data_IF_569978459316
#
_entry.id   IF_569978459316
#
_cell.length_a   1.000
_cell.length_b   1.000
_cell.length_c   1.000
_cell.angle_alpha   90.00
_cell.angle_beta   90.00
_cell.angle_gamma   90.00
#
_symmetry.space_group_name_H-M   'P 1'
#
loop_
_entity.id
_entity.type
_entity.pdbx_description
1 polymer ?
#
# COMPACT_ATOMS: atom_id res chain seq x y z
N UNK A 1 16.34 -10.29 2.54
CA UNK A 1 17.68 -10.83 1.87
C UNK A 1 16.00 -11.93 1.13
N UNK A 2 16.69 -12.29 -0.31
CA UNK A 2 15.90 -13.10 -1.15
C UNK A 2 16.66 -14.75 -0.90
N UNK A 3 15.77 -15.47 -1.24
CA UNK A 3 16.36 -16.84 -1.28
C UNK A 3 16.50 -17.61 -2.69
N UNK A 4 17.07 -18.06 -2.86
CA UNK A 4 17.47 -19.02 -4.41
C UNK A 4 16.77 -20.38 -4.06
N UNK A 5 15.67 -20.99 -4.46
CA UNK A 5 15.36 -22.41 -4.03
C UNK A 5 15.60 -23.00 -5.49
N UNK A 6 15.86 -24.13 -5.58
CA UNK A 6 15.87 -25.39 -6.43
C UNK A 6 15.16 -26.80 -6.15
N UNK A 7 15.09 -27.30 -6.85
CA UNK A 7 14.18 -28.13 -6.19
C UNK A 7 13.99 -28.76 -4.72
N UNK A 8 12.98 -27.84 -4.27
CA UNK A 8 12.33 -27.68 -2.76
C UNK A 8 13.45 -27.22 -1.93
N UNK A 9 14.78 -27.28 -2.47
CA UNK A 9 15.62 -26.97 -1.06
C UNK A 9 16.41 -25.34 -1.59
N UNK A 10 16.44 -24.67 -0.89
CA UNK A 10 17.95 -23.16 -0.51
C UNK A 10 18.80 -23.28 -1.03
N UNK A 11 19.54 -22.88 -2.32
CA UNK A 11 20.62 -22.92 -2.70
C UNK A 11 21.29 -21.93 -2.00
N UNK A 12 20.94 -20.71 -2.04
CA UNK A 12 21.63 -19.59 -2.10
C UNK A 12 21.03 -18.90 -1.37
N UNK A 13 21.29 -17.96 -0.21
CA UNK A 13 20.84 -16.15 -0.05
C UNK A 13 21.58 -15.30 -0.84
N UNK A 14 20.55 -14.30 -0.95
CA UNK A 14 20.86 -13.03 -1.45
C UNK A 14 20.70 -12.12 -0.81
N UNK A 15 21.68 -11.38 0.60
CA UNK A 15 21.50 -10.03 1.10
C UNK A 15 21.02 -8.82 0.37
N UNK A 16 21.01 -7.84 0.75
CA UNK A 16 20.57 -6.06 0.54
C UNK A 16 22.39 -5.67 1.17
N UNK A 17 22.98 -5.36 -0.25
CA UNK A 17 24.03 -4.41 0.07
C UNK A 17 23.97 -3.17 0.70
N UNK A 18 23.15 -2.33 0.19
CA UNK A 18 22.73 -1.10 0.78
C UNK A 18 21.58 -0.92 1.67
N UNK A 19 21.94 -1.09 3.03
CA UNK A 19 20.90 -1.23 4.07
C UNK A 19 20.69 0.59 4.67
N UNK A 20 19.70 1.53 4.15
CA UNK A 20 19.38 2.44 3.91
C UNK A 20 18.13 2.90 5.06
N UNK A 21 17.60 1.96 5.78
CA UNK A 21 16.70 2.04 6.00
C UNK A 21 17.11 2.10 8.10
N UNK A 22 17.32 2.94 8.86
CA UNK A 22 17.89 3.10 10.74
C UNK A 22 17.40 1.85 11.22
N UNK A 23 16.28 1.62 11.39
CA UNK A 23 15.32 0.05 11.86
C UNK A 23 16.33 -1.28 11.43
N UNK A 24 16.88 -1.28 10.38
CA UNK A 24 17.08 -2.48 9.49
C UNK A 24 18.82 -2.61 10.43
N UNK A 25 19.71 -1.36 9.96
CA UNK A 25 20.71 -1.60 10.89
C UNK A 25 21.43 -1.75 12.32
N UNK A 26 19.98 -2.33 12.69
CA UNK A 26 20.26 -2.45 14.20
C UNK A 26 20.76 -4.58 13.85
N UNK A 27 19.90 -5.15 12.81
CA UNK A 27 19.61 -6.61 12.56
C UNK A 27 19.91 -7.16 11.43
N UNK A 28 20.63 -6.33 10.20
CA UNK A 28 21.11 -6.40 9.25
C UNK A 28 22.52 -6.41 9.25
N UNK A 29 23.23 -7.31 8.45
CA UNK A 29 24.67 -6.84 7.66
C UNK A 29 24.23 -6.60 6.32
N UNK A 30 25.46 -6.31 5.72
CA UNK A 30 24.92 -5.17 4.50
C UNK A 30 26.31 -6.99 3.65
N UNK A 31 25.50 -7.33 2.48
CA UNK A 31 26.21 -8.14 1.34
C UNK A 31 27.07 -7.48 0.90
N UNK A 32 28.15 -8.25 0.72
CA UNK A 32 29.47 -7.99 -0.10
C UNK A 32 28.54 -8.13 -1.95
N UNK A 33 28.66 -7.49 -2.78
CA UNK A 33 28.69 -7.26 -3.97
C UNK A 33 27.10 -7.89 -4.34
N UNK A 34 27.32 -7.88 -6.01
CA UNK A 34 26.05 -8.65 -6.36
C UNK A 34 25.95 -10.05 -6.69
N UNK A 35 25.10 -11.09 -6.32
CA UNK A 35 25.29 -12.19 -6.27
C UNK A 35 24.16 -12.64 -8.38
N UNK A 36 25.02 -13.39 -8.56
CA UNK A 36 24.57 -14.13 -10.25
C UNK A 36 23.77 -15.43 -10.02
N UNK A 37 23.06 -15.53 -10.35
CA UNK A 37 22.61 -17.16 -11.23
C UNK A 37 22.12 -17.14 -12.75
N UNK A 38 22.01 -18.80 -12.94
CA UNK A 38 21.92 -19.08 -14.14
C UNK A 38 20.23 -20.00 -14.24
N UNK A 39 19.31 -19.13 -15.11
CA UNK A 39 18.27 -19.33 -15.02
C UNK A 39 17.50 -19.63 -16.30
N UNK A 40 17.88 -21.12 -16.58
CA UNK A 40 17.28 -21.94 -18.13
C UNK A 40 18.26 -20.88 -19.26
N UNK A 41 19.60 -20.88 -18.93
CA UNK A 41 20.70 -20.55 -19.67
C UNK A 41 21.24 -18.89 -19.91
N UNK A 42 19.63 -18.16 -19.23
CA UNK A 42 20.13 -16.97 -18.87
C UNK A 42 20.57 -16.53 -17.81
N UNK A 43 22.07 -15.66 -17.84
CA UNK A 43 22.88 -14.78 -16.93
C UNK A 43 22.00 -13.98 -16.32
N UNK A 44 21.31 -14.14 -14.94
CA UNK A 44 20.74 -13.03 -14.14
C UNK A 44 21.44 -12.56 -12.87
N UNK A 45 21.42 -11.28 -12.78
CA UNK A 45 21.64 -10.48 -11.36
C UNK A 45 20.67 -10.28 -10.78
N UNK A 46 20.93 -11.39 -9.20
CA UNK A 46 19.58 -10.79 -8.38
C UNK A 46 20.16 -9.80 -7.40
N UNK A 47 18.91 -8.57 -7.26
CA UNK A 47 19.38 -7.57 -6.35
C UNK A 47 18.02 -7.43 -5.49
N UNK A 48 18.18 -6.98 -4.47
CA UNK A 48 17.27 -6.87 -2.98
C UNK A 48 16.99 -5.42 -2.63
N UNK A 49 15.56 -4.98 -3.01
CA UNK A 49 15.38 -3.82 -2.11
C UNK A 49 16.00 -2.78 -3.31
N UNK A 50 16.04 -1.37 -2.74
CA UNK A 50 16.46 0.06 -3.07
C UNK A 50 18.08 -0.06 -3.56
N UNK A 51 18.79 -1.56 -3.57
CA UNK A 51 19.91 -2.19 -4.13
C UNK A 51 20.41 -1.76 -5.25
N UNK A 52 18.92 -1.79 -6.47
CA UNK A 52 18.67 -1.45 -7.84
C UNK A 52 19.26 0.10 -7.90
N UNK A 53 18.67 1.01 -7.14
CA UNK A 53 18.69 2.31 -6.97
C UNK A 53 20.17 3.09 -6.92
N UNK A 54 20.78 2.36 -6.40
CA UNK A 54 22.66 2.86 -6.28
C UNK A 54 23.11 2.19 -7.20
N UNK A 55 22.56 2.45 -8.24
CA UNK A 55 23.48 1.98 -10.05
C UNK A 55 24.43 0.88 -10.08
N UNK A 56 24.21 -0.43 -9.08
CA UNK A 56 25.12 -1.20 -9.29
C UNK A 56 25.77 -1.45 -10.64
N UNK A 57 27.53 -2.08 -10.86
CA UNK A 57 27.86 -2.20 -11.96
C UNK A 57 27.68 -3.99 -11.92
N UNK A 58 26.84 -4.12 -13.29
CA UNK A 58 26.25 -5.59 -13.26
C UNK A 58 27.62 -6.18 -14.12
N UNK A 59 28.43 -7.45 -13.69
CA UNK A 59 28.93 -8.56 -15.15
C UNK A 59 28.42 -8.11 -16.32
N UNK A 60 29.46 -8.01 -17.53
CA UNK A 60 28.65 -7.95 -18.96
C UNK A 60 28.14 -8.99 -19.24
N UNK A 61 28.41 -9.97 -18.76
CA UNK A 61 27.44 -11.42 -19.55
C UNK A 61 26.22 -11.53 -18.75
N UNK A 62 26.16 -10.48 -17.94
CA UNK A 62 24.45 -10.61 -17.21
C UNK A 62 23.39 -9.82 -18.22
N UNK A 63 22.22 -10.64 -18.80
CA UNK A 63 21.40 -10.24 -19.59
C UNK A 63 20.27 -9.75 -18.86
N UNK A 64 20.03 -9.99 -17.88
CA UNK A 64 18.50 -10.15 -17.01
C UNK A 64 18.97 -9.48 -15.34
N UNK A 65 18.43 -8.23 -15.06
CA UNK A 65 18.67 -8.02 -13.97
C UNK A 65 17.12 -8.49 -12.62
N UNK A 66 16.91 -9.25 -11.96
CA UNK A 66 16.08 -9.33 -10.91
C UNK A 66 15.90 -8.51 -10.12
N UNK A 67 15.09 -7.50 -9.95
CA UNK A 67 15.25 -6.86 -8.38
C UNK A 67 13.74 -7.15 -7.77
N UNK A 68 14.07 -7.98 -6.18
CA UNK A 68 13.08 -8.33 -5.44
C UNK A 68 13.05 -7.12 -4.45
N UNK A 69 11.96 -6.74 -4.17
CA UNK A 69 11.72 -5.23 -3.46
C UNK A 69 10.10 -5.58 -2.83
N UNK A 70 10.36 -4.54 -1.48
CA UNK A 70 9.42 -3.99 -0.94
C UNK A 70 9.45 -2.58 -0.67
N UNK A 71 8.62 -2.32 -1.51
CA UNK A 71 8.57 -0.86 -2.01
C UNK A 71 7.30 -0.27 -1.66
N UNK A 72 7.19 0.63 -0.18
CA UNK A 72 5.78 1.16 0.40
C UNK A 72 5.20 1.70 -0.97
N UNK A 73 4.02 1.98 -1.16
CA UNK A 73 3.42 3.27 -1.57
C UNK A 73 3.39 4.16 -0.77
N UNK A 74 3.61 5.52 -2.06
CA UNK A 74 4.08 7.04 -1.70
C UNK A 74 3.36 7.64 -3.38
N UNK A 75 2.64 8.77 -2.58
CA UNK A 75 1.87 9.44 -3.65
C UNK A 75 3.29 10.19 -4.74
N UNK A 76 2.93 9.69 -5.58
CA UNK A 76 3.69 10.79 -7.13
C UNK A 76 4.81 9.62 -7.18
N UNK A 77 5.15 8.57 -6.26
CA UNK A 77 6.65 7.73 -6.35
C UNK A 77 6.71 6.35 -7.81
N UNK A 78 5.36 6.19 -8.26
CA UNK A 78 5.49 5.04 -9.64
C UNK A 78 6.22 5.59 -10.54
N UNK A 79 5.88 7.32 -11.01
CA UNK A 79 6.50 7.18 -12.37
C UNK A 79 8.41 7.53 -12.26
N UNK A 80 8.56 8.10 -11.16
CA UNK A 80 9.59 8.34 -10.98
C UNK A 80 10.52 6.37 -10.77
N UNK A 81 10.11 5.52 -10.14
CA UNK A 81 10.70 4.68 -10.00
C UNK A 81 10.74 3.44 -11.14
N UNK A 82 9.18 3.58 -12.05
CA UNK A 82 9.91 3.54 -13.58
C UNK A 82 10.60 4.41 -14.26
N UNK A 83 11.33 5.39 -14.33
CA UNK A 83 11.47 6.19 -15.11
C UNK A 83 13.23 5.90 -15.11
N UNK A 84 13.56 5.50 -13.58
CA UNK A 84 15.06 5.22 -12.89
C UNK A 84 14.98 3.75 -12.97
N UNK A 85 14.25 2.59 -13.51
CA UNK A 85 13.99 1.24 -14.20
C UNK A 85 14.70 1.59 -15.63
N UNK A 86 13.83 2.62 -15.90
CA UNK A 86 14.39 2.62 -17.61
C UNK A 86 15.51 3.20 -18.07
N UNK A 87 15.92 3.83 -17.59
CA UNK A 87 16.93 4.43 -17.18
C UNK A 87 18.28 3.81 -17.25
N UNK A 88 18.19 2.57 -16.25
CA UNK A 88 19.08 1.61 -16.02
C UNK A 88 19.47 0.60 -16.96
N UNK A 89 18.07 0.26 -17.20
CA UNK A 89 17.79 -0.76 -18.56
C UNK A 89 18.56 -0.41 -19.77
N UNK A 90 18.47 0.76 -19.77
CA UNK A 90 18.61 1.52 -21.14
C UNK A 90 20.36 1.55 -21.24
N UNK A 91 20.61 2.65 -20.26
CA UNK A 91 21.92 2.39 -19.40
C UNK A 91 22.92 1.25 -19.67
N UNK A 92 22.74 0.08 -18.80
CA UNK A 92 23.08 -0.66 -19.00
C UNK A 92 22.86 -2.29 -20.02
N UNK A 93 21.84 -1.42 -21.03
CA UNK A 93 21.59 -2.77 -21.54
C UNK A 93 20.99 -3.87 -21.33
N UNK A 94 20.53 -3.84 -20.03
CA UNK A 94 19.80 -5.17 -19.50
C UNK A 94 18.48 -5.17 -19.56
N UNK A 95 17.61 -5.89 -19.79
CA UNK A 95 16.35 -6.32 -18.90
C UNK A 95 15.95 -6.48 -17.61
N UNK A 96 15.53 -5.50 -16.84
CA UNK A 96 15.03 -5.55 -15.43
C UNK A 96 13.71 -6.33 -15.50
N UNK A 97 13.63 -7.00 -14.15
CA UNK A 97 12.67 -7.68 -13.75
C UNK A 97 12.40 -6.91 -12.32
N UNK A 98 11.63 -5.98 -12.04
CA UNK A 98 11.42 -5.60 -10.61
C UNK A 98 10.00 -6.33 -10.06
N UNK A 99 10.30 -7.26 -9.34
CA UNK A 99 9.04 -7.81 -8.58
C UNK A 99 8.83 -7.23 -6.93
N UNK A 100 7.83 -6.37 -6.50
CA UNK A 100 6.90 -5.53 -5.51
C UNK A 100 6.32 -6.49 -4.87
N UNK A 101 6.04 -6.76 -3.84
CA UNK A 101 5.17 -6.65 -2.48
C UNK A 101 3.98 -6.05 -2.74
N UNK A 102 2.62 -6.58 -2.52
CA UNK A 102 1.46 -6.11 -2.63
C UNK A 102 0.80 -6.54 -1.08
N UNK A 103 0.21 -5.51 -0.75
CA UNK A 103 -0.95 -5.69 0.50
C UNK A 103 -0.22 -4.64 1.52
N UNK A 104 -1.64 -4.97 2.67
CA UNK A 104 -1.12 -4.08 4.16
C UNK A 104 -0.47 -4.47 4.75
N UNK A 105 0.55 -4.17 5.22
CA UNK A 105 1.57 -4.77 6.69
C UNK A 105 1.62 -3.60 7.69
N UNK A 106 0.52 -4.05 8.95
CA UNK A 106 0.45 -2.85 9.86
C UNK A 106 -0.08 -1.49 9.27
N UNK A 107 1.07 -0.77 9.50
CA UNK A 107 0.67 0.92 8.94
C UNK A 107 1.24 0.94 7.60
N UNK A 108 1.47 0.35 6.82
CA UNK A 108 2.46 0.20 5.24
C UNK A 108 1.32 -0.27 4.63
N UNK A 109 1.12 0.09 3.32
CA UNK A 109 0.72 -0.12 1.98
C UNK A 109 1.41 -0.73 1.22
N UNK A 110 1.98 -1.51 0.62
CA UNK A 110 2.41 -2.05 -0.59
C UNK A 110 1.44 -2.54 -1.88
N UNK A 111 2.18 -1.42 -2.93
CA UNK A 111 1.35 -1.22 -4.36
C UNK A 111 1.15 -2.34 -5.06
N UNK A 112 2.37 -3.18 -5.24
CA UNK A 112 2.27 -4.17 -6.18
C UNK A 112 3.04 -3.59 -7.51
N UNK A 113 2.36 -3.27 -8.55
CA UNK A 113 3.00 -2.64 -9.60
C UNK A 113 4.45 -3.45 -10.22
N UNK A 114 4.15 -4.60 -9.92
CA UNK A 114 5.69 -5.27 -10.45
C UNK A 114 5.93 -4.74 -11.71
N UNK A 115 6.92 -5.34 -12.74
CA UNK A 115 6.86 -4.97 -14.31
C UNK A 115 8.05 -5.65 -14.52
N UNK A 116 8.64 -5.68 -15.82
CA UNK A 116 9.45 -5.51 -16.65
C UNK A 116 9.35 -5.01 -17.93
N UNK A 117 10.87 -4.44 -17.75
CA UNK A 117 11.42 -3.62 -18.92
C UNK A 117 12.58 -4.09 -19.64
N UNK A 118 12.29 -4.16 -20.97
CA UNK A 118 13.41 -4.67 -21.41
C UNK A 118 14.72 -3.42 -21.84
N UNK A 119 16.20 -4.27 -22.29
CA UNK A 119 17.19 -3.67 -22.58
C UNK A 119 17.40 -2.35 -23.08
N UNK A 120 16.45 -2.17 -23.62
CA UNK A 120 15.55 -0.58 -24.59
C UNK A 120 15.51 0.37 -23.37
N UNK A 121 14.67 -0.31 -22.82
CA UNK A 121 14.03 0.95 -21.41
C UNK A 121 12.67 0.66 -22.02
N UNK A 122 12.14 -0.18 -22.83
CA UNK A 122 10.76 -0.20 -23.03
C UNK A 122 9.81 -0.80 -22.12
N UNK A 123 8.67 -0.37 -21.54
CA UNK A 123 8.18 -1.34 -20.70
C UNK A 123 7.34 -2.58 -21.34
N UNK A 124 7.15 -3.82 -21.20
CA UNK A 124 6.82 -5.00 -21.69
C UNK A 124 5.75 -5.85 -21.09
N UNK A 125 6.24 -5.37 -19.36
CA UNK A 125 4.61 -6.18 -18.40
C UNK A 125 4.50 -5.32 -17.65
N UNK A 126 3.38 -4.57 -16.91
CA UNK A 126 2.90 -4.45 -16.00
C UNK A 126 2.05 -4.80 -15.39
N UNK A 127 1.89 -5.61 -14.10
CA UNK A 127 1.32 -6.36 -13.32
C UNK A 127 0.53 -5.19 -12.32
N UNK A 128 -1.47 -5.83 -12.16
CA UNK A 128 -1.61 -5.38 -11.23
C UNK A 128 -1.45 -4.05 -10.16
N UNK A 129 -1.98 -3.20 -9.88
CA UNK A 129 -1.87 -2.42 -8.26
C UNK A 129 -2.94 -3.33 -7.20
N UNK A 130 -2.45 -2.91 -5.71
CA UNK A 130 -3.02 -3.12 -4.40
C UNK A 130 -3.80 -4.93 -5.32
N UNK A 131 -3.57 -5.79 -5.78
CA UNK A 131 -3.87 -7.05 -6.13
C UNK A 131 -2.59 -8.02 -6.30
N UNK A 132 -2.73 -9.07 -5.84
CA UNK A 132 -1.90 -10.24 -6.66
C UNK A 132 -2.34 -10.42 -7.95
N UNK A 133 -1.05 -10.36 -8.63
CA UNK A 133 -0.92 -10.59 -10.32
C UNK A 133 0.13 -11.39 -10.54
N UNK A 134 -0.35 -12.81 -11.44
CA UNK A 134 0.93 -13.59 -11.88
C UNK A 134 0.89 -13.27 -13.71
N UNK A 135 2.34 -13.02 -14.63
CA UNK A 135 2.40 -13.05 -15.85
C UNK A 135 3.78 -13.41 -15.77
N UNK A 136 3.44 -14.44 -17.22
CA UNK A 136 4.88 -14.90 -17.99
C UNK A 136 5.03 -13.83 -19.37
N UNK A 137 6.29 -14.13 -19.56
CA UNK A 137 7.01 -13.34 -20.80
C UNK A 137 8.08 -13.84 -21.27
N UNK A 138 8.53 -13.83 -21.92
CA UNK A 138 9.57 -14.17 -23.02
C UNK A 138 11.48 -13.30 -22.79
N UNK A 139 12.43 -13.37 -22.15
CA UNK A 139 13.21 -12.47 -22.27
C UNK A 139 13.46 -12.00 -23.49
N UNK A 140 13.70 -13.55 -24.65
CA UNK A 140 14.26 -12.89 -25.95
C UNK A 140 13.76 -12.48 -27.05
N UNK A 141 12.48 -12.93 -26.62
CA UNK A 141 10.92 -11.99 -27.71
C UNK A 141 9.77 -11.64 -27.09
N UNK A 142 10.04 -10.22 -25.75
CA UNK A 142 8.86 -9.46 -25.52
C UNK A 142 8.11 -8.77 -26.37
N UNK A 143 7.13 -9.82 -27.16
CA UNK A 143 6.05 -9.65 -28.17
C UNK A 143 5.15 -8.47 -27.47
N UNK A 144 5.00 -7.77 -26.71
CA UNK A 144 4.16 -6.97 -25.74
C UNK A 144 4.80 -5.65 -25.27
N UNK A 145 4.42 -4.72 -25.85
CA UNK A 145 4.71 -3.31 -25.17
C UNK A 145 3.57 -2.66 -24.20
N UNK A 146 3.54 -2.43 -23.28
CA UNK A 146 2.64 -1.50 -22.40
C UNK A 146 3.04 0.09 -22.89
N UNK A 147 1.76 0.79 -22.72
CA UNK A 147 2.11 1.84 -23.64
C UNK A 147 2.84 3.11 -22.63
N UNK A 148 2.21 2.59 -21.07
CA UNK A 148 2.34 4.02 -20.21
C UNK A 148 2.23 3.34 -18.88
N UNK A 149 3.38 3.72 -18.01
CA UNK A 149 2.59 3.38 -16.67
C UNK A 149 1.38 4.67 -16.46
N UNK A 150 0.23 4.33 -15.74
CA UNK A 150 -0.76 5.36 -15.15
C UNK A 150 0.04 6.11 -14.57
N UNK A 151 0.21 7.45 -15.00
CA UNK A 151 0.11 9.21 -14.27
C UNK A 151 -0.30 10.27 -14.42
N UNK A 152 -1.46 10.17 -14.64
CA UNK A 152 -2.49 11.13 -14.63
C UNK A 152 -3.31 11.47 -13.30
N UNK A 153 -3.35 12.52 -13.32
CA UNK A 153 -4.26 13.14 -11.71
C UNK A 153 -5.33 12.35 -11.17
N UNK A 154 -6.26 11.89 -12.27
CA UNK A 154 -7.00 10.94 -11.30
C UNK A 154 -6.72 9.99 -11.43
N UNK A 155 -5.82 9.21 -11.93
CA UNK A 155 -5.07 7.62 -11.42
C UNK A 155 -4.07 8.15 -9.99
N UNK A 156 -3.79 9.46 -9.39
CA UNK A 156 -3.27 9.79 -8.51
C UNK A 156 -4.24 9.49 -6.85
N UNK A 157 -5.54 10.17 -7.44
CA UNK A 157 -6.26 9.63 -6.63
C UNK A 157 -7.19 8.93 -6.58
N UNK A 158 -7.43 7.95 -7.60
CA UNK A 158 -7.68 6.30 -7.46
C UNK A 158 -6.82 5.51 -6.56
N UNK A 159 -5.29 5.65 -6.87
CA UNK A 159 -3.99 4.93 -6.10
C UNK A 159 -4.33 5.36 -4.58
N UNK A 160 -4.67 6.57 -4.24
CA UNK A 160 -4.96 6.81 -2.73
C UNK A 160 -6.03 6.11 -2.14
N UNK A 161 -7.19 5.90 -3.32
CA UNK A 161 -8.53 4.93 -2.86
C UNK A 161 -7.91 3.74 -2.78
N UNK A 162 -7.15 2.88 -3.58
CA UNK A 162 -7.06 2.06 -3.65
C UNK A 162 -6.23 1.33 -2.29
N UNK A 163 -4.79 2.19 -2.69
CA UNK A 163 -4.20 1.90 -0.87
C UNK A 163 -4.91 2.17 0.58
N UNK A 164 -5.29 2.92 0.19
CA UNK A 164 -6.80 2.70 1.52
C UNK A 164 -7.25 1.49 1.80
N UNK A 165 -8.36 1.69 0.99
CA UNK A 165 -9.07 0.33 0.64
C UNK A 165 -8.60 -1.37 0.98
N UNK A 166 -7.07 -1.36 0.23
CA UNK A 166 -6.23 -2.32 0.43
C UNK A 166 -5.28 -2.61 1.98
N UNK A 167 -5.04 -1.05 2.42
CA UNK A 167 -4.36 -1.28 3.64
C UNK A 167 -5.35 -2.01 4.72
N UNK A 168 -6.97 -1.24 4.75
CA UNK A 168 -8.06 -1.59 5.88
C UNK A 168 -8.74 -2.82 5.55
N UNK A 169 -8.83 -3.65 4.49
CA UNK A 169 -8.80 -4.95 4.27
C UNK A 169 -7.97 -5.81 4.74
N UNK A 170 -6.54 -5.65 4.19
CA UNK A 170 -5.92 -6.18 5.16
C UNK A 170 -5.65 -6.20 6.21
N UNK A 171 -5.67 -4.96 7.29
CA UNK A 171 -5.32 -5.40 8.69
C UNK A 171 -6.83 -5.84 9.12
N UNK A 172 -7.99 -5.70 8.93
CA UNK A 172 -8.85 -6.84 9.63
C UNK A 172 -8.48 -7.93 8.92
N UNK A 173 -8.31 -8.84 7.72
CA UNK A 173 -7.93 -9.84 7.53
C UNK A 173 -6.47 -10.73 8.64
N UNK A 174 -5.62 -9.74 8.45
CA UNK A 174 -4.48 -10.06 9.42
C UNK A 174 -4.63 -10.67 10.17
N UNK A 175 -6.05 -9.51 11.25
CA UNK A 175 -5.93 -9.26 12.80
C UNK A 175 -7.33 -10.57 12.89
N UNK A 176 -7.94 -11.38 12.53
CA UNK A 176 -8.63 -11.74 12.05
C UNK A 176 -10.31 -11.12 12.63
N UNK A 177 -10.64 -9.83 12.07
CA UNK A 177 -11.61 -8.71 12.39
C UNK A 177 -12.54 -9.44 11.30
N UNK A 178 -13.68 -9.29 11.36
CA UNK A 178 -14.95 -9.48 10.59
C UNK A 178 -15.84 -8.36 10.35
N UNK A 179 -15.81 -7.57 10.97
CA UNK A 179 -16.95 -6.31 11.63
C UNK A 179 -16.38 -4.90 11.48
N UNK A 180 -16.62 -3.87 11.12
CA UNK A 180 -16.11 -2.40 11.49
C UNK A 180 -17.53 -1.76 12.33
N UNK A 181 -17.32 -0.99 13.50
CA UNK A 181 -18.04 -0.47 13.86
C UNK A 181 -17.63 1.43 13.17
N UNK A 182 -18.28 2.15 12.38
CA UNK A 182 -17.91 3.67 12.20
C UNK A 182 -18.68 4.66 13.09
N UNK A 183 -17.87 5.72 13.29
CA UNK A 183 -18.97 7.00 14.07
C UNK A 183 -19.21 7.86 12.47
N UNK A 184 -20.35 7.88 12.71
CA UNK A 184 -20.84 9.06 11.40
C UNK A 184 -21.39 10.28 11.84
N UNK A 185 -20.67 11.08 12.12
CA UNK A 185 -20.95 12.83 12.28
C UNK A 185 -21.85 13.71 11.07
N UNK A 186 -22.02 12.85 10.23
CA UNK A 186 -22.61 14.20 8.91
C UNK A 186 -21.79 14.53 8.09
N UNK A 187 -20.70 14.75 8.94
CA UNK A 187 -19.09 15.84 8.15
C UNK A 187 -18.63 14.42 6.89
N UNK A 188 -18.21 15.43 6.23
CA UNK A 188 -17.06 14.65 5.39
C UNK A 188 -16.60 13.52 5.47
N UNK A 189 -15.61 14.01 6.61
CA UNK A 189 -14.49 13.08 6.73
C UNK A 189 -15.04 11.57 7.04
N UNK A 190 -16.27 11.54 8.17
CA UNK A 190 -16.89 10.03 8.34
C UNK A 190 -17.16 9.81 7.31
N UNK A 191 -17.82 10.73 6.39
CA UNK A 191 -18.54 10.32 4.95
C UNK A 191 -17.38 9.54 4.19
N UNK A 192 -16.34 9.86 4.21
CA UNK A 192 -15.28 8.91 3.50
C UNK A 192 -14.86 7.69 4.54
N UNK A 193 -14.94 8.30 5.52
CA UNK A 193 -14.30 6.59 6.64
C UNK A 193 -15.21 5.68 6.08
N UNK A 194 -16.66 5.62 6.03
CA UNK A 194 -17.91 5.24 6.09
C UNK A 194 -17.90 4.19 4.52
N UNK A 195 -17.34 4.96 3.45
CA UNK A 195 -17.51 4.82 1.94
C UNK A 195 -16.01 4.01 2.00
N UNK A 196 -14.76 4.09 2.64
CA UNK A 196 -13.67 3.16 2.41
C UNK A 196 -13.74 1.85 2.91
N UNK A 197 -14.25 1.67 4.18
CA UNK A 197 -14.67 0.96 5.11
C UNK A 197 -15.93 -0.25 4.04
N UNK A 198 -16.73 0.28 3.98
CA UNK A 198 -17.71 -0.66 3.04
C UNK A 198 -16.93 -0.67 1.54
N UNK A 199 -16.40 -0.01 1.18
CA UNK A 199 -15.47 -0.69 -0.28
C UNK A 199 -14.75 -1.80 0.39
N UNK A 200 -14.29 -1.82 1.32
CA UNK A 200 -12.79 -2.54 1.66
C UNK A 200 -13.55 -4.06 2.20
N UNK A 201 -14.71 -3.74 3.27
CA UNK A 201 -15.44 -5.08 3.99
C UNK A 201 -16.51 -5.55 3.77
N UNK A 202 -17.08 -4.79 2.53
CA UNK A 202 -18.81 -5.03 1.87
C UNK A 202 -19.73 -4.70 3.21
N UNK A 203 -20.98 -4.26 2.53
CA UNK A 203 -21.38 -3.37 3.48
C UNK A 203 -22.04 -3.94 4.56
N UNK A 204 -22.25 -5.34 4.54
CA UNK A 204 -22.94 -6.28 5.72
C UNK A 204 -21.95 -6.25 6.84
N UNK A 205 -20.93 -5.89 6.78
CA UNK A 205 -19.74 -6.06 7.72
C UNK A 205 -19.38 -4.58 8.03
N UNK A 206 -19.93 -3.59 7.57
CA UNK A 206 -19.93 -2.00 8.18
C UNK A 206 -21.40 -1.95 9.23
N UNK A 207 -21.04 -1.38 10.15
CA UNK A 207 -22.20 -0.61 11.03
C UNK A 207 -22.10 0.84 11.42
N UNK A 208 -22.79 1.79 10.65
CA UNK A 208 -22.83 3.24 11.28
C UNK A 208 -23.23 3.07 12.73
N UNK A 209 -22.57 4.09 12.99
CA UNK A 209 -23.13 4.88 14.91
C UNK A 209 -22.84 6.24 14.45
N UNK A 210 -24.25 6.90 14.56
CA UNK A 210 -24.23 7.95 14.79
C UNK A 210 -24.79 8.78 16.85
N UNK A 211 -23.98 9.05 17.40
CA UNK A 211 -23.86 9.76 18.36
C UNK A 211 -24.14 11.40 18.76
N UNK A 212 -25.54 11.73 18.88
CA UNK A 212 -25.92 13.07 18.27
C UNK A 212 -25.64 13.53 20.07
N UNK A 213 -25.73 14.72 20.29
CA UNK A 213 -25.38 15.57 21.76
C UNK A 213 -25.96 16.56 21.26
N UNK A 214 -26.59 17.75 22.49
CA UNK A 214 -27.08 18.68 22.21
C UNK A 214 -26.30 19.62 21.48
N UNK A 215 -25.42 19.23 20.94
CA UNK A 215 -24.38 20.55 20.18
C UNK A 215 -24.46 19.68 18.54
N UNK A 216 -24.99 18.62 18.19
CA UNK A 216 -25.67 18.20 17.17
C UNK A 216 -26.34 19.01 16.45
N UNK A 217 -26.24 19.40 14.81
CA UNK A 217 -28.05 19.86 13.90
C UNK A 217 -28.64 18.64 13.68
N UNK A 218 -29.85 19.05 13.64
CA UNK A 218 -31.13 18.14 12.82
C UNK A 218 -30.05 17.61 11.62
N UNK A 219 -29.90 18.46 10.52
CA UNK A 219 -28.92 17.90 9.15
C UNK A 219 -27.89 17.13 9.06
N UNK A 220 -26.97 17.34 10.49
CA UNK A 220 -25.69 16.14 10.50
C UNK A 220 -26.24 14.97 10.76
N UNK A 221 -27.82 14.90 11.37
CA UNK A 221 -28.49 13.81 11.80
C UNK A 221 -29.11 12.90 10.47
N UNK A 222 -29.34 14.10 9.56
CA UNK A 222 -30.05 13.17 8.99
C UNK A 222 -29.02 13.13 7.16
N UNK A 223 -28.63 13.53 7.32
CA UNK A 223 -27.51 13.39 6.56
C UNK A 223 -26.55 12.10 6.60
N UNK A 224 -25.85 11.96 7.72
CA UNK A 224 -25.87 10.87 8.46
C UNK A 224 -26.57 9.50 7.66
N UNK A 225 -27.95 9.48 8.23
CA UNK A 225 -29.33 8.70 7.96
C UNK A 225 -28.91 8.25 6.63
N UNK A 226 -29.07 9.04 5.54
CA UNK A 226 -28.98 9.27 4.29
C UNK A 226 -27.94 8.71 3.70
N UNK A 227 -26.34 9.23 4.01
CA UNK A 227 -25.27 8.30 3.70
C UNK A 227 -25.45 6.76 4.03
N UNK A 228 -25.97 6.32 5.48
CA UNK A 228 -26.30 5.07 5.34
C UNK A 228 -27.25 4.10 4.79
N UNK A 229 -28.15 4.69 4.17
CA UNK A 229 -29.05 4.38 3.40
C UNK A 229 -28.34 3.97 2.35
N UNK A 230 -27.77 5.18 1.80
CA UNK A 230 -27.04 4.99 0.35
C UNK A 230 -25.35 3.85 0.04
N UNK A 231 -25.66 3.78 1.69
CA UNK A 231 -24.14 2.80 1.35
C UNK A 231 -24.65 0.98 2.05
N UNK A 232 -26.36 1.08 1.85
CA UNK A 232 -26.49 -0.18 2.42
C UNK A 232 -26.59 -0.56 3.44
N UNK A 233 -25.77 -0.08 4.81
CA UNK A 233 -25.31 -0.46 5.93
C UNK A 233 -26.65 -0.08 7.21
N UNK A 234 -26.22 -1.30 8.19
CA UNK A 234 -26.66 -0.83 9.36
C UNK A 234 -26.49 0.14 10.14
N UNK A 235 -27.19 1.14 10.65
CA UNK A 235 -27.16 2.31 11.15
C UNK A 235 -28.19 2.93 12.53
N UNK A 236 -27.18 3.00 13.12
CA UNK A 236 -27.94 3.25 15.27
C UNK A 236 -27.66 4.47 15.23
N UNK A 237 -28.71 5.64 15.61
CA UNK A 237 -28.85 6.80 16.43
C UNK A 237 -28.70 6.50 17.89
N UNK A 238 -27.18 6.56 18.46
CA UNK A 238 -27.51 6.32 19.76
C UNK A 238 -27.00 7.96 20.42
N UNK A 239 -28.04 8.90 21.30
CA UNK A 239 -27.87 9.99 21.94
C UNK A 239 -27.07 9.78 23.26
N UNK A 240 -26.28 10.63 22.89
CA UNK A 240 -25.10 10.74 24.36
C UNK A 240 -24.76 12.02 25.06
N UNK A 241 -26.35 12.52 25.25
CA UNK A 241 -26.64 13.49 26.28
C UNK A 241 -26.42 13.27 27.65
N UNK A 242 -27.03 12.44 27.41
CA UNK A 242 -26.69 11.76 29.70
C UNK A 242 -25.86 11.66 29.64
N UNK A 243 -25.05 10.66 29.00
CA UNK A 243 -23.71 10.13 29.37
C UNK A 243 -22.49 11.67 29.71
N UNK A 244 -22.65 12.62 28.57
CA UNK A 244 -22.09 13.60 28.16
C UNK A 244 -22.30 14.53 30.07
N UNK A 245 -23.54 14.33 30.21
CA UNK A 245 -24.23 15.34 31.51
C UNK A 245 -23.43 14.67 32.52
N UNK A 246 -23.18 13.32 32.59
CA UNK A 246 -22.69 12.78 34.06
C UNK A 246 -21.57 13.10 33.73
N UNK A 247 -20.61 12.94 33.05
CA UNK A 247 -18.84 13.16 33.15
C UNK A 247 -18.89 14.69 33.08
N UNK A 248 -19.80 15.56 33.01
CA UNK A 248 -19.37 17.14 33.58
C UNK A 248 -19.75 17.50 34.95
N UNK A 249 -20.73 16.54 35.30
CA UNK A 249 -21.61 17.02 36.77
C UNK A 249 -20.09 16.37 37.76
N UNK A 250 -19.32 15.30 37.14
CA UNK A 250 -18.24 13.78 37.74
C UNK A 250 -17.10 15.64 37.71
N UNK A 251 -16.97 16.50 36.67
CA UNK A 251 -16.13 17.32 36.66
C UNK A 251 -15.95 18.34 37.18
N UNK A 252 -17.12 19.10 37.14
CA UNK A 252 -17.03 20.47 37.64
C UNK A 252 -16.86 21.09 38.86
N UNK A 253 -17.12 19.80 39.63
CA UNK A 253 -15.83 20.04 41.58
C UNK A 253 -14.57 20.37 41.36
N UNK A 254 -13.91 19.19 40.30
CA UNK A 254 -12.58 19.74 40.07
C UNK A 254 -11.74 21.01 39.13
N UNK A 255 -13.26 20.99 38.36
CA UNK A 255 -12.12 22.12 37.45
C UNK A 255 -12.99 23.80 37.69
N UNK A 256 -14.10 23.45 38.46
CA UNK A 256 -14.65 24.86 38.74
C UNK A 256 -15.29 25.65 38.19
N UNK A 257 -16.23 25.25 37.22
CA UNK A 257 -16.82 26.01 36.29
C UNK A 257 -17.35 25.07 34.66
N UNK A 258 -18.14 25.40 33.97
CA UNK A 258 -19.29 25.05 33.46
C UNK A 258 -18.55 25.90 31.68
N UNK A 259 -17.76 26.33 31.88
CA UNK A 259 -17.43 27.23 30.65
C UNK A 259 -15.78 26.39 30.29
N UNK A 260 -16.45 25.39 29.88
CA UNK A 260 -15.58 24.36 29.30
C UNK A 260 -15.59 25.33 27.14
N UNK A 261 -14.50 25.97 27.50
CA UNK A 261 -14.20 26.24 26.07
C UNK A 261 -14.02 25.11 25.05
N UNK A 262 -14.87 24.24 24.61
CA UNK A 262 -14.61 23.49 23.37
C UNK A 262 -13.54 23.99 22.33
N UNK A 263 -12.26 23.38 22.75
CA UNK A 263 -11.18 23.11 22.59
C UNK A 263 -11.36 22.20 20.84
N UNK A 264 -11.66 23.45 20.13
CA UNK A 264 -11.56 22.69 18.41
C UNK A 264 -10.33 21.54 18.39
#
# INVERSE_FOLDING_TARGET
>A
AAALIQQGRVVRYVGKQNITVRRELGFLTPSKGCEYVTIRGCRCALVVGDDLFHTPDFDKSVETVINIHARRYRKGDLSRRYDVIRNIAYVKGKNVVMVNQVGGATELVYDGMSGVMDNWGKLVRLLKSFEEDFQVFDTENPACSVESVPVSVNDRTRFIYEAACCGLRDFFVKNGYKKACVGVSGGIDSAVVACLAVAALGAENVRGLMMPSQFSSEGSVEDAKQLAENLGIEFHVVPITEAYRSIVDTLIPVIGGTDFAATE
#
